data_IF_167556606141
#
_entry.id   IF_167556606141
#
_cell.length_a   1.000
_cell.length_b   1.000
_cell.length_c   1.000
_cell.angle_alpha   90.00
_cell.angle_beta   90.00
_cell.angle_gamma   90.00
#
_symmetry.space_group_name_H-M   'P 1'
#
loop_
_entity.id
_entity.type
_entity.pdbx_description
1 polymer ?
#
# COMPACT_ATOMS: atom_id res chain seq x y z
N UNK A 1 8.42 -8.03 9.36
CA UNK A 1 7.45 -7.84 9.82
C UNK A 1 6.76 -6.98 8.49
N UNK A 2 5.18 -7.32 8.78
CA UNK A 2 4.66 -6.20 7.90
C UNK A 2 4.54 -4.73 8.18
N UNK A 3 4.74 -4.37 9.09
CA UNK A 3 4.91 -2.80 9.25
C UNK A 3 6.12 -2.74 8.75
N UNK A 4 7.06 -3.20 8.35
CA UNK A 4 8.56 -2.73 7.54
C UNK A 4 7.80 -2.53 5.45
N UNK A 5 7.55 -3.70 5.47
CA UNK A 5 7.03 -3.98 4.26
C UNK A 5 6.06 -2.80 3.87
N UNK A 6 5.13 -2.36 4.66
CA UNK A 6 4.33 -1.45 4.10
C UNK A 6 5.18 0.14 4.76
N UNK A 7 5.84 0.37 5.20
CA UNK A 7 6.64 1.48 5.15
C UNK A 7 7.64 1.36 3.68
N UNK A 8 8.18 0.10 3.31
CA UNK A 8 8.89 0.20 1.97
C UNK A 8 8.40 0.54 0.98
N UNK A 9 6.83 0.00 0.94
CA UNK A 9 5.66 0.39 -0.18
C UNK A 9 5.21 1.58 -0.22
N UNK A 10 5.07 1.85 0.92
CA UNK A 10 5.02 3.75 1.27
C UNK A 10 6.20 4.12 0.68
N UNK A 11 7.11 3.97 0.99
CA UNK A 11 8.46 5.14 0.67
C UNK A 11 8.61 4.76 -1.03
N UNK A 12 8.28 3.75 -1.54
CA UNK A 12 8.41 3.57 -3.02
C UNK A 12 7.30 4.03 -3.94
N UNK A 13 6.25 4.81 -2.97
CA UNK A 13 5.28 5.29 -3.44
C UNK A 13 3.81 4.46 -4.41
N UNK A 14 3.87 3.06 -4.12
CA UNK A 14 3.48 2.29 -4.47
C UNK A 14 2.04 1.88 -3.56
N UNK A 15 2.49 2.47 -1.91
CA UNK A 15 1.21 2.17 -1.20
C UNK A 15 0.91 3.59 -0.47
N UNK A 16 -0.39 3.88 -0.25
CA UNK A 16 -0.80 5.33 0.35
C UNK A 16 -1.34 4.99 1.75
N UNK A 17 -0.74 5.87 2.87
CA UNK A 17 -0.86 5.84 4.36
C UNK A 17 -2.09 6.99 4.38
N UNK A 18 -3.50 6.93 4.75
CA UNK A 18 -4.17 7.29 5.22
C UNK A 18 -4.62 7.38 6.36
N UNK A 19 -4.65 8.39 7.85
CA UNK A 19 -5.19 8.73 9.27
C UNK A 19 -5.91 9.18 9.15
N UNK A 20 -7.31 8.85 9.92
CA UNK A 20 -8.11 9.26 9.97
C UNK A 20 -8.68 9.64 11.47
N UNK A 21 -8.40 11.10 11.62
CA UNK A 21 -8.70 11.64 13.13
C UNK A 21 -9.99 11.16 13.79
N UNK A 22 -10.62 10.92 13.68
CA UNK A 22 -12.15 10.11 14.06
C UNK A 22 -11.67 9.58 15.54
N UNK A 23 -12.62 9.20 16.66
CA UNK A 23 -12.58 8.62 17.94
C UNK A 23 -13.32 6.97 17.57
N UNK A 24 -13.11 5.97 17.08
CA UNK A 24 -11.72 5.79 17.52
C UNK A 24 -10.96 5.81 16.21
N UNK A 25 -9.32 5.82 16.83
CA UNK A 25 -8.41 6.54 15.35
C UNK A 25 -8.13 5.05 14.43
N UNK A 26 -7.81 5.44 13.39
CA UNK A 26 -8.19 4.43 12.41
C UNK A 26 -6.94 5.07 11.85
N UNK A 27 -6.16 3.88 10.96
CA UNK A 27 -5.01 4.45 9.59
C UNK A 27 -5.36 3.49 8.83
N UNK A 28 -5.85 3.84 7.79
CA UNK A 28 -5.72 2.71 6.20
C UNK A 28 -4.70 2.82 5.35
N UNK A 29 -4.12 1.60 4.74
CA UNK A 29 -2.60 1.80 3.74
C UNK A 29 -4.02 0.94 2.74
N UNK A 30 -3.63 1.58 1.22
CA UNK A 30 -4.15 1.66 -0.14
C UNK A 30 -3.46 1.96 -1.11
N UNK A 31 -3.46 1.14 -2.00
CA UNK A 31 -2.86 1.05 -3.31
C UNK A 31 -3.02 2.40 -3.92
N UNK A 32 -1.51 2.97 -4.40
CA UNK A 32 -1.91 4.54 -5.17
C UNK A 32 -2.12 3.75 -7.04
N UNK A 33 -2.08 4.60 -7.36
CA UNK A 33 -2.46 4.75 -9.22
C UNK A 33 -1.44 3.73 -9.91
N UNK A 34 0.28 4.22 -8.96
CA UNK A 34 1.03 3.37 -9.31
C UNK A 34 1.12 1.84 -8.86
N UNK A 35 0.48 2.02 -7.75
CA UNK A 35 0.64 0.61 -7.10
C UNK A 35 0.00 -0.55 -7.95
N UNK A 36 -1.34 0.14 -8.08
CA UNK A 36 -2.34 -0.64 -8.81
C UNK A 36 -1.63 -1.19 -10.49
N UNK A 37 -0.58 -0.03 -11.18
CA UNK A 37 -0.47 -0.35 -12.41
C UNK A 37 0.46 -1.58 -12.50
N UNK A 38 0.91 -1.99 -11.13
CA UNK A 38 2.32 -2.97 -10.67
C UNK A 38 1.18 -4.70 -10.40
N UNK A 39 -0.35 -4.38 -10.61
CA UNK A 39 -0.84 -5.61 -10.59
C UNK A 39 -0.57 -6.61 -11.35
N UNK A 40 -1.12 -5.90 -12.97
CA UNK A 40 -0.46 -7.09 -14.41
C UNK A 40 0.57 -7.68 -14.59
N UNK A 41 1.51 -6.66 -13.64
CA UNK A 41 3.26 -7.55 -13.79
C UNK A 41 2.95 -8.62 -12.90
N UNK A 42 2.88 -8.53 -11.41
CA UNK A 42 2.79 -9.43 -10.59
C UNK A 42 1.51 -11.16 -10.93
N UNK A 43 0.65 -10.17 -11.67
CA UNK A 43 0.06 -11.69 -12.25
C UNK A 43 0.55 -12.34 -13.08
N UNK A 44 1.38 -11.39 -13.99
CA UNK A 44 2.27 -11.83 -14.95
C UNK A 44 3.53 -13.22 -14.25
N UNK A 45 3.66 -12.94 -12.65
CA UNK A 45 4.91 -13.59 -12.07
C UNK A 45 4.77 -15.02 -11.74
N UNK A 46 3.18 -14.82 -11.51
CA UNK A 46 2.58 -16.19 -10.79
C UNK A 46 1.80 -17.11 -11.77
N UNK A 47 2.81 -17.14 -13.21
CA UNK A 47 2.15 -18.18 -14.01
C UNK A 47 3.59 -19.03 -14.02
#
# INVERSE_FOLDING_TARGET
MLIQSLKELERDGLVRRKVYRQVPPKVEYSLTEMGKSFIPVLDGMFE
#
